data_IF_795182723087
#
_entry.id   IF_795182723087
#
_cell.length_a   1.000
_cell.length_b   1.000
_cell.length_c   1.000
_cell.angle_alpha   90.00
_cell.angle_beta   90.00
_cell.angle_gamma   90.00
#
_symmetry.space_group_name_H-M   'P 1'
#
loop_
_entity.id
_entity.type
_entity.pdbx_description
1 polymer ?
#
# COMPACT_ATOMS: atom_id res chain seq x y z
N UNK A 1 -27.87 0.67 -9.08
CA UNK A 1 -26.56 1.18 -9.81
C UNK A 1 -26.42 -0.15 -9.28
N UNK A 2 -26.35 -1.57 -10.34
CA UNK A 2 -25.83 -2.62 -10.00
C UNK A 2 -24.04 -2.68 -9.89
N UNK A 3 -24.02 -2.92 -8.49
CA UNK A 3 -22.61 -2.88 -8.50
C UNK A 3 -22.23 -4.52 -8.93
N UNK A 4 -21.57 -4.25 -9.66
CA UNK A 4 -20.78 -5.48 -10.49
C UNK A 4 -19.90 -6.19 -9.95
N UNK A 5 -20.17 -7.63 -9.36
CA UNK A 5 -19.72 -8.46 -8.50
C UNK A 5 -18.53 -9.40 -9.00
N UNK A 6 -17.40 -8.37 -9.47
CA UNK A 6 -16.37 -9.30 -9.86
C UNK A 6 -15.81 -7.92 -9.63
N UNK A 7 -14.96 -7.70 -8.14
CA UNK A 7 -13.69 -7.24 -8.18
C UNK A 7 -12.80 -8.01 -8.99
N UNK A 8 -12.49 -7.59 -10.15
CA UNK A 8 -11.72 -7.75 -10.70
C UNK A 8 -10.43 -7.37 -10.31
N UNK A 9 -9.72 -8.82 -10.25
CA UNK A 9 -8.65 -8.45 -9.64
C UNK A 9 -7.50 -7.66 -10.11
N UNK A 10 -7.43 -6.18 -10.09
CA UNK A 10 -6.71 -5.92 -10.47
C UNK A 10 -5.33 -5.50 -9.57
N UNK A 11 -4.23 -5.88 -10.36
CA UNK A 11 -2.95 -6.37 -9.40
C UNK A 11 -2.71 -4.78 -8.90
N UNK A 12 -3.04 -4.59 -8.09
CA UNK A 12 -2.84 -3.03 -7.81
C UNK A 12 -0.74 -2.97 -7.74
N UNK A 13 -0.69 -2.43 -8.50
CA UNK A 13 1.11 -1.98 -8.60
C UNK A 13 1.90 -2.06 -7.28
N UNK A 14 3.00 -3.10 -7.21
CA UNK A 14 3.96 -3.84 -6.14
C UNK A 14 4.79 -2.56 -5.58
N UNK A 15 5.28 -1.22 -6.74
CA UNK A 15 5.93 -0.26 -6.43
C UNK A 15 4.82 0.43 -5.37
N UNK A 16 5.85 0.98 -4.48
CA UNK A 16 5.28 2.06 -2.91
C UNK A 16 5.02 3.26 -3.83
N UNK A 17 3.88 3.86 -3.87
CA UNK A 17 3.73 5.28 -4.53
C UNK A 17 4.12 6.30 -3.51
N UNK A 18 3.66 7.84 -3.89
CA UNK A 18 3.99 8.64 -3.08
C UNK A 18 2.54 8.87 -1.73
N UNK A 19 1.41 8.29 -2.55
CA UNK A 19 -0.07 7.86 -1.54
C UNK A 19 0.06 6.91 -0.64
N UNK A 20 0.67 5.70 -1.36
CA UNK A 20 0.82 4.25 -0.28
C UNK A 20 1.48 5.03 0.96
N UNK A 21 2.75 5.96 0.84
CA UNK A 21 3.33 6.13 2.13
C UNK A 21 2.70 6.85 2.88
N UNK A 22 1.73 8.19 2.54
CA UNK A 22 1.21 9.04 3.41
C UNK A 22 -0.36 8.19 3.77
N UNK A 23 -0.81 7.31 3.11
CA UNK A 23 -1.86 6.56 4.33
C UNK A 23 -1.30 5.43 4.79
N UNK A 24 -0.01 4.98 4.49
CA UNK A 24 0.75 3.67 5.85
C UNK A 24 1.34 4.57 7.00
N UNK A 25 1.47 6.41 6.74
CA UNK A 25 2.39 6.67 7.76
C UNK A 25 0.84 7.39 8.57
N UNK A 26 -0.05 7.32 8.38
CA UNK A 26 -1.22 7.52 8.70
C UNK A 26 -2.24 6.51 9.68
N UNK A 27 -2.34 5.52 9.09
CA UNK A 27 -2.86 4.43 9.20
C UNK A 27 -1.38 3.69 11.15
N UNK A 28 -0.46 4.37 10.68
CA UNK A 28 0.75 3.73 11.63
C UNK A 28 0.58 5.27 12.79
N UNK A 29 0.36 5.93 12.60
CA UNK A 29 -0.05 7.59 13.72
C UNK A 29 1.90 7.72 13.73
N UNK A 30 2.34 7.91 12.57
CA UNK A 30 4.00 8.69 12.45
C UNK A 30 3.76 9.60 12.41
N UNK A 31 4.34 10.36 13.64
CA UNK A 31 5.07 11.66 13.34
C UNK A 31 6.01 12.33 12.45
N UNK A 32 5.75 14.10 12.26
CA UNK A 32 6.06 14.35 10.68
C UNK A 32 7.72 14.13 10.56
N UNK A 33 8.43 13.75 11.86
CA UNK A 33 10.15 13.29 11.87
C UNK A 33 10.40 11.87 11.12
N UNK A 34 9.22 11.16 11.88
CA UNK A 34 9.58 9.61 11.34
C UNK A 34 8.94 9.25 10.22
N UNK A 35 8.16 10.23 9.90
CA UNK A 35 7.69 9.94 7.95
C UNK A 35 8.73 10.59 7.64
N UNK A 36 9.32 11.52 7.61
CA UNK A 36 10.24 12.17 6.51
C UNK A 36 11.59 10.99 6.89
N UNK A 37 12.12 10.92 8.11
CA UNK A 37 12.90 9.70 7.94
C UNK A 37 12.53 8.56 7.13
N UNK A 38 11.55 7.62 7.21
CA UNK A 38 11.50 6.88 6.23
C UNK A 38 11.68 7.05 5.47
N UNK A 39 10.84 8.09 4.92
CA UNK A 39 10.75 8.75 3.16
C UNK A 39 12.35 8.58 2.84
N UNK A 40 12.90 9.66 3.32
CA UNK A 40 14.53 9.68 3.07
C UNK A 40 15.84 8.34 3.00
N UNK A 41 14.96 7.67 4.15
CA UNK A 41 15.85 5.97 3.60
C UNK A 41 15.17 5.40 3.25
N UNK A 42 14.23 5.39 2.35
CA UNK A 42 13.59 4.31 1.13
C UNK A 42 14.39 5.01 -0.16
N UNK A 43 14.19 6.06 -0.27
CA UNK A 43 15.01 6.86 -1.67
C UNK A 43 16.28 6.56 -1.14
N UNK A 44 16.81 6.56 -0.17
CA UNK A 44 18.59 6.40 -0.32
C UNK A 44 19.02 5.01 -0.32
N UNK A 45 18.50 3.97 0.31
CA UNK A 45 18.99 2.10 0.62
C UNK A 45 17.82 1.59 -0.32
N UNK A 46 16.98 1.89 -0.30
CA UNK A 46 15.90 0.91 -1.41
C UNK A 46 14.74 1.34 -2.19
N UNK A 47 15.41 2.28 -2.65
CA UNK A 47 15.20 3.03 -4.71
C UNK A 47 13.95 1.52 -5.14
N UNK A 48 15.05 0.72 -5.36
CA UNK A 48 14.35 -0.55 -5.49
C UNK A 48 12.73 -0.79 -5.89
N UNK A 49 12.00 -0.44 -4.73
CA UNK A 49 10.74 -0.23 -4.38
C UNK A 49 9.67 0.65 -4.71
N UNK A 50 10.52 1.91 -5.10
CA UNK A 50 9.54 2.86 -5.44
C UNK A 50 8.99 2.94 -7.04
N UNK A 51 7.93 3.62 -7.28
CA UNK A 51 7.26 3.68 -8.74
C UNK A 51 8.93 4.44 -9.43
N UNK A 52 8.92 3.79 -10.72
CA UNK A 52 9.96 4.00 -11.56
C UNK A 52 10.32 5.57 -11.84
N UNK A 53 9.05 6.50 -12.23
CA UNK A 53 9.22 8.04 -12.36
C UNK A 53 10.19 8.64 -10.62
N UNK A 54 10.53 7.70 -10.10
CA UNK A 54 11.37 7.91 -8.69
C UNK A 54 12.47 7.76 -8.55
N UNK A 55 12.55 6.29 -9.30
CA UNK A 55 13.98 6.02 -9.00
C UNK A 55 15.09 6.57 -9.48
N UNK A 56 15.31 7.05 -10.72
CA UNK A 56 16.15 8.09 -11.34
C UNK A 56 17.26 9.13 -9.78
N UNK A 57 18.58 9.27 -10.51
CA UNK A 57 19.42 10.35 -9.61
C UNK A 57 18.50 11.84 -9.87
N UNK A 58 18.49 12.38 -8.36
CA UNK A 58 18.01 13.93 -8.79
C UNK A 58 16.56 13.58 -8.35
N UNK A 59 16.17 12.86 -8.52
CA UNK A 59 14.37 11.99 -8.30
C UNK A 59 13.86 12.19 -6.91
N UNK A 60 15.13 12.60 -5.50
CA UNK A 60 15.18 13.03 -4.38
C UNK A 60 14.05 13.54 -3.94
N UNK A 61 14.31 14.81 -4.63
CA UNK A 61 13.06 16.25 -3.82
C UNK A 61 11.80 15.98 -4.54
N UNK A 62 11.75 15.61 -5.80
CA UNK A 62 10.38 15.34 -6.51
C UNK A 62 9.55 14.23 -5.62
N UNK A 63 10.25 13.08 -5.11
CA UNK A 63 9.58 11.91 -4.35
C UNK A 63 9.36 12.41 -2.93
N UNK A 64 9.91 13.33 -2.50
CA UNK A 64 9.93 13.57 -0.87
C UNK A 64 8.58 14.49 -1.12
N UNK A 65 9.08 15.77 -2.19
CA UNK A 65 7.26 16.38 -2.22
C UNK A 65 6.19 15.83 -2.44
N UNK A 66 6.50 14.53 -3.39
CA UNK A 66 4.93 14.09 -3.58
C UNK A 66 4.63 13.38 -2.21
N UNK A 67 5.15 13.25 -1.49
CA UNK A 67 5.38 12.37 -0.75
C UNK A 67 4.53 13.36 0.77
N UNK A 68 4.98 14.54 1.13
CA UNK A 68 4.31 15.59 2.07
C UNK A 68 3.07 16.04 0.96
N UNK A 69 2.57 16.13 -0.63
CA UNK A 69 1.91 16.65 -0.79
C UNK A 69 0.46 15.61 -0.59
N UNK A 70 1.23 14.07 -0.63
CA UNK A 70 0.15 13.53 -0.14
C UNK A 70 -0.37 13.36 1.48
N UNK A 71 0.78 13.33 1.79
CA UNK A 71 0.52 13.52 3.75
C UNK A 71 -1.01 14.90 3.61
N UNK A 72 -0.40 15.95 2.85
CA UNK A 72 -1.14 17.27 3.42
C UNK A 72 -2.74 17.05 2.86
N UNK A 73 -2.58 16.62 1.42
CA UNK A 73 -4.00 15.94 0.97
C UNK A 73 -4.92 14.70 1.96
N UNK A 74 -3.95 14.01 2.85
CA UNK A 74 -4.68 13.29 3.51
C UNK A 74 -5.50 14.03 4.68
N UNK A 75 -4.65 14.79 5.49
CA UNK A 75 -5.16 15.65 6.35
C UNK A 75 -6.17 16.54 5.86
N UNK A 76 -6.13 16.62 4.67
CA UNK A 76 -7.65 18.17 4.29
C UNK A 76 -8.45 17.53 3.37
N UNK A 77 -8.71 16.04 3.32
CA UNK A 77 -8.68 15.53 2.50
C UNK A 77 -10.34 15.85 2.09
N UNK A 78 -11.42 16.11 2.99
CA UNK A 78 -12.89 16.61 2.86
C UNK A 78 -13.06 18.18 2.12
N UNK A 79 -12.27 18.78 2.81
CA UNK A 79 -11.97 20.22 2.16
C UNK A 79 -11.43 20.27 0.51
N UNK A 80 -10.23 19.30 0.46
CA UNK A 80 -9.54 19.31 -1.39
C UNK A 80 -10.66 18.13 -2.08
N UNK A 81 -11.83 17.52 -1.59
CA UNK A 81 -12.23 16.72 -2.24
C UNK A 81 -13.73 17.69 -3.03
N UNK A 82 -13.94 18.62 -2.05
CA UNK A 82 -14.97 18.82 -2.13
C UNK A 82 -14.49 20.44 -3.00
N UNK A 83 -13.67 20.49 -3.32
CA UNK A 83 -13.44 21.69 -4.18
C UNK A 83 -12.63 21.18 -5.40
N UNK A 84 -12.26 20.36 -5.08
CA UNK A 84 -12.13 19.38 -6.66
C UNK A 84 -13.03 18.79 -7.51
N UNK A 85 -14.70 18.43 -7.02
CA UNK A 85 -15.78 18.20 -7.36
C UNK A 85 -16.13 19.88 -8.22
N UNK A 86 -15.82 20.76 -7.43
CA UNK A 86 -16.30 22.42 -7.80
C UNK A 86 -15.29 22.48 -9.05
N UNK A 87 -14.35 22.54 -9.16
CA UNK A 87 -12.51 22.26 -10.11
C UNK A 87 -13.76 21.65 -11.44
N UNK A 88 -13.78 20.38 -11.24
CA UNK A 88 -13.99 19.32 -12.28
C UNK A 88 -15.79 20.18 -13.17
N UNK A 89 -16.53 20.77 -12.63
CA UNK A 89 -17.50 21.19 -12.91
C UNK A 89 -17.27 22.23 -13.62
N UNK A 90 -16.69 23.46 -12.96
CA UNK A 90 -16.02 24.23 -13.86
C UNK A 90 -15.42 23.87 -15.49
N UNK A 91 -14.64 22.66 -15.05
CA UNK A 91 -14.04 22.29 -16.32
C UNK A 91 -14.66 21.90 -17.17
N UNK A 92 -15.77 21.19 -17.09
CA UNK A 92 -16.69 20.55 -17.65
C UNK A 92 -17.51 21.60 -18.94
N UNK A 93 -17.84 22.50 -17.92
CA UNK A 93 -18.54 23.56 -18.70
C UNK A 93 -17.51 24.53 -19.69
N UNK A 94 -16.10 24.45 -19.46
CA UNK A 94 -14.92 25.11 -20.11
C UNK A 94 -14.71 24.18 -21.50
N UNK A 95 -15.44 22.83 -21.86
CA UNK A 95 -15.00 22.12 -22.54
C UNK A 95 -14.22 20.86 -22.45
N UNK A 96 -13.60 20.24 -20.97
CA UNK A 96 -12.62 19.74 -20.52
C UNK A 96 -13.30 18.91 -19.52
N UNK A 97 -12.11 17.23 -19.24
CA UNK A 97 -12.87 16.84 -18.45
C UNK A 97 -11.33 16.63 -17.62
N UNK A 98 -11.97 16.46 -16.49
CA UNK A 98 -11.50 16.07 -15.49
C UNK A 98 -11.30 14.66 -14.68
N UNK A 99 -10.62 13.62 -14.66
CA UNK A 99 -10.88 12.35 -14.03
C UNK A 99 -10.66 12.16 -12.82
N UNK A 100 -11.20 12.58 -11.70
CA UNK A 100 -11.36 13.16 -10.26
C UNK A 100 -11.43 11.85 -9.73
N UNK A 101 -12.03 10.75 -10.12
CA UNK A 101 -11.48 9.25 -9.44
C UNK A 101 -10.22 9.00 -9.68
N UNK A 102 -9.47 9.27 -10.41
CA UNK A 102 -7.82 9.10 -10.65
C UNK A 102 -7.13 9.38 -9.50
N UNK A 103 -7.90 10.88 -8.99
CA UNK A 103 -7.23 11.51 -8.48
C UNK A 103 -7.65 11.38 -6.88
N UNK A 104 -8.25 10.51 -6.54
CA UNK A 104 -9.44 10.36 -5.37
C UNK A 104 -9.20 9.14 -4.99
N UNK A 105 -9.13 8.02 -5.79
CA UNK A 105 -9.35 6.69 -5.80
C UNK A 105 -8.00 5.95 -4.79
N UNK A 106 -8.99 5.95 -3.58
CA UNK A 106 -7.51 4.95 -2.99
C UNK A 106 -7.75 3.19 -2.90
N UNK A 107 -6.24 2.97 -3.29
CA UNK A 107 -5.90 1.55 -3.84
C UNK A 107 -6.22 0.93 -2.40
N UNK A 108 -7.17 -0.13 -2.47
CA UNK A 108 -7.66 -0.97 -1.69
C UNK A 108 -7.33 -2.24 -2.21
N UNK A 109 -6.29 -2.65 -2.00
CA UNK A 109 -5.80 -4.53 -2.51
C UNK A 109 -5.18 -4.82 -1.86
N UNK A 110 -4.37 -6.14 -1.66
CA UNK A 110 -3.93 -6.99 -0.61
C UNK A 110 -2.23 -6.02 -1.08
N UNK A 111 -1.82 -6.02 -1.90
CA UNK A 111 -0.32 -5.08 -2.33
C UNK A 111 -0.34 -4.41 -1.35
N UNK A 112 -1.23 -3.50 -0.79
CA UNK A 112 -0.90 -2.08 0.06
C UNK A 112 -0.77 -2.76 1.68
N UNK A 113 -1.78 -4.31 1.74
CA UNK A 113 -1.13 -4.66 3.06
C UNK A 113 -0.02 -5.03 3.32
N UNK A 114 1.08 -5.53 2.24
CA UNK A 114 2.50 -6.26 2.10
C UNK A 114 3.26 -4.81 1.82
N UNK A 115 2.77 -3.54 1.60
CA UNK A 115 4.16 -2.74 1.29
C UNK A 115 3.51 -2.11 3.03
N UNK A 116 2.66 -1.65 3.80
CA UNK A 116 2.44 -1.72 5.22
C UNK A 116 3.16 -2.41 5.89
N UNK A 117 3.26 -4.17 5.52
CA UNK A 117 3.43 -4.94 6.31
C UNK A 117 5.02 -4.48 6.42
N UNK A 118 5.68 -4.38 4.85
CA UNK A 118 7.32 -4.13 4.98
C UNK A 118 8.02 -2.89 5.83
N UNK A 119 6.90 -1.56 5.24
CA UNK A 119 7.13 -1.03 6.35
C UNK A 119 7.15 -1.01 7.55
N UNK A 120 6.24 -1.63 8.29
CA UNK A 120 6.93 -1.95 9.81
C UNK A 120 7.40 -3.06 9.99
N UNK A 121 8.55 -4.07 9.13
CA UNK A 121 9.14 -4.60 9.45
C UNK A 121 10.49 -4.07 9.56
N UNK A 122 10.72 -3.19 8.50
CA UNK A 122 11.76 -2.69 8.22
C UNK A 122 12.34 -1.19 9.50
N UNK A 123 11.02 -0.37 9.46
CA UNK A 123 11.24 0.73 10.06
C UNK A 123 10.79 0.60 11.46
N UNK A 124 9.93 -0.14 12.02
CA UNK A 124 9.38 -0.18 12.98
C UNK A 124 9.93 -1.11 14.02
N UNK A 125 9.32 -2.35 13.47
CA UNK A 125 9.46 -3.34 14.69
C UNK A 125 10.71 -4.11 15.27
N UNK A 126 10.67 -3.51 16.38
CA UNK A 126 12.21 -4.29 17.27
C UNK A 126 12.68 -5.48 17.11
N UNK A 127 10.91 -6.49 17.13
CA UNK A 127 11.17 -7.51 16.91
C UNK A 127 11.58 -8.58 15.49
N UNK A 128 11.10 -7.44 14.66
CA UNK A 128 11.67 -8.47 13.17
C UNK A 128 10.67 -9.60 13.00
N UNK A 129 8.89 -9.75 13.50
CA UNK A 129 8.63 -10.22 12.69
C UNK A 129 6.61 -9.50 13.05
N UNK A 130 6.07 -9.97 12.15
CA UNK A 130 4.37 -9.24 12.23
C UNK A 130 3.51 -10.94 12.69
N UNK A 131 2.53 -11.11 13.07
CA UNK A 131 1.56 -12.04 13.35
C UNK A 131 0.26 -12.23 12.58
N UNK A 132 -0.32 -12.59 11.56
CA UNK A 132 -1.65 -12.06 11.50
C UNK A 132 -2.13 -14.01 10.90
N UNK A 133 -3.43 -13.54 10.64
CA UNK A 133 -4.37 -14.93 9.88
C UNK A 133 -4.46 -14.17 8.73
N UNK A 134 -4.63 -15.78 7.74
CA UNK A 134 -5.35 -15.39 6.33
C UNK A 134 -7.11 -15.00 6.37
N UNK A 135 -7.33 -15.37 7.19
CA UNK A 135 -8.59 -14.81 7.48
C UNK A 135 -8.76 -13.49 8.08
N UNK A 136 -7.97 -12.94 8.49
CA UNK A 136 -7.93 -11.57 9.06
C UNK A 136 -7.50 -10.63 7.74
N UNK A 137 -6.56 -11.01 6.91
CA UNK A 137 -6.43 -10.72 5.98
C UNK A 137 -7.23 -10.51 4.84
N UNK A 138 -8.20 -11.84 4.81
CA UNK A 138 -8.90 -11.97 3.50
C UNK A 138 -10.31 -11.11 3.94
N UNK A 139 -10.57 -11.05 5.31
CA UNK A 139 -11.65 -9.96 5.51
C UNK A 139 -11.06 -8.63 5.49
N UNK A 140 -10.18 -8.22 5.82
CA UNK A 140 -9.56 -7.00 6.04
C UNK A 140 -10.06 -5.90 4.47
N UNK A 141 -9.44 -6.87 3.24
CA UNK A 141 -9.26 -6.81 2.09
C UNK A 141 -10.42 -6.98 0.94
N UNK A 142 -11.71 -7.28 2.11
CA UNK A 142 -13.34 -8.05 1.18
C UNK A 142 -12.73 -8.87 -0.07
N UNK A 143 -11.82 -10.13 0.51
CA UNK A 143 -12.41 -11.19 -0.07
C UNK A 143 -12.73 -12.42 0.57
N UNK A 144 -14.04 -12.94 -0.37
CA UNK A 144 -15.06 -13.91 0.38
C UNK A 144 -14.32 -15.27 0.06
N UNK A 145 -13.13 -15.69 0.01
CA UNK A 145 -12.34 -17.00 0.06
C UNK A 145 -10.87 -17.13 -0.58
N UNK A 146 -9.97 -17.86 0.01
CA UNK A 146 -8.63 -17.72 -0.31
C UNK A 146 -8.85 -18.87 -1.95
N UNK A 147 -9.21 -18.01 -2.95
CA UNK A 147 -9.08 -18.89 -4.36
C UNK A 147 -7.54 -18.31 -4.82
N UNK A 148 -6.59 -19.42 -5.78
CA UNK A 148 -5.80 -19.40 -6.09
C UNK A 148 -4.78 -18.20 -7.09
N UNK A 149 -5.97 -17.00 -7.24
CA UNK A 149 -5.32 -16.03 -7.61
C UNK A 149 -5.24 -15.12 -6.31
N UNK A 150 -6.01 -15.44 -5.39
CA UNK A 150 -5.50 -14.50 -4.12
C UNK A 150 -4.08 -14.83 -3.79
N UNK A 151 -4.13 -16.83 -3.86
CA UNK A 151 -2.46 -16.98 -2.70
C UNK A 151 -1.53 -16.20 -4.00
N UNK A 152 -1.72 -16.64 -5.32
CA UNK A 152 -0.57 -16.49 -6.26
C UNK A 152 -0.54 -14.98 -6.13
N UNK A 153 -1.30 -13.89 -6.04
CA UNK A 153 -0.90 -12.29 -5.76
C UNK A 153 -0.40 -12.10 -4.50
N UNK A 154 -0.62 -13.26 -3.74
CA UNK A 154 -0.07 -13.02 -2.19
C UNK A 154 1.23 -13.68 -1.86
N UNK A 155 1.84 -14.37 -2.53
CA UNK A 155 3.23 -14.81 -3.09
C UNK A 155 3.89 -14.17 -3.74
N UNK A 156 3.41 -13.34 -4.44
CA UNK A 156 4.32 -12.96 -5.41
C UNK A 156 4.13 -10.97 -4.66
N UNK A 157 3.54 -11.00 -3.98
CA UNK A 157 3.85 -9.58 -2.79
C UNK A 157 4.89 -10.25 -1.92
N UNK A 158 4.93 -11.35 -1.33
CA UNK A 158 5.96 -11.80 -0.53
C UNK A 158 7.29 -11.88 -1.07
N UNK A 159 7.23 -12.46 -2.41
CA UNK A 159 8.43 -12.48 -3.38
C UNK A 159 8.97 -11.12 -3.28
N UNK A 160 8.42 -10.11 -3.67
CA UNK A 160 8.52 -9.13 -4.16
C UNK A 160 9.52 -8.27 -2.98
N UNK A 161 8.65 -8.09 -2.04
CA UNK A 161 9.19 -7.44 -0.35
C UNK A 161 9.90 -8.23 0.01
N UNK A 162 10.65 -9.56 -0.33
CA UNK A 162 11.63 -10.46 0.50
C UNK A 162 10.73 -11.29 1.91
N UNK A 163 9.32 -11.33 2.15
CA UNK A 163 8.39 -11.58 2.79
C UNK A 163 8.81 -12.94 3.11
N UNK A 164 8.59 -13.45 4.05
CA UNK A 164 8.81 -15.03 4.33
C UNK A 164 7.50 -15.23 5.17
N UNK A 165 6.71 -15.69 5.31
CA UNK A 165 5.39 -16.87 6.01
C UNK A 165 6.16 -17.88 6.85
N UNK A 166 5.94 -18.23 7.93
CA UNK A 166 6.24 -19.20 9.03
C UNK A 166 5.34 -19.55 9.98
N UNK A 167 4.56 -20.73 10.20
CA UNK A 167 3.75 -21.69 11.13
C UNK A 167 4.69 -22.19 12.08
N UNK A 168 4.40 -21.34 13.06
CA UNK A 168 5.29 -22.19 14.67
C UNK A 168 6.47 -22.32 14.32
N UNK A 169 7.37 -21.36 13.69
CA UNK A 169 9.18 -21.72 12.87
C UNK A 169 9.10 -22.31 12.08
N UNK A 170 8.02 -23.31 11.39
CA UNK A 170 8.42 -24.04 10.11
C UNK A 170 8.11 -23.12 9.14
N UNK A 171 8.89 -23.30 7.92
CA UNK A 171 8.49 -22.72 6.74
C UNK A 171 6.99 -22.82 6.67
N UNK A 172 5.93 -22.02 5.84
CA UNK A 172 4.54 -22.30 5.94
C UNK A 172 4.68 -21.81 4.32
N UNK A 173 3.96 -22.31 3.63
CA UNK A 173 2.75 -22.54 2.26
C UNK A 173 1.42 -21.69 2.99
N UNK A 174 1.34 -21.06 2.49
CA UNK A 174 -0.03 -20.15 2.62
C UNK A 174 -0.88 -20.51 1.30
N UNK A 175 -0.79 -21.52 0.72
CA UNK A 175 -1.68 -22.14 -0.54
C UNK A 175 -2.04 -23.39 0.43
N UNK A 176 -1.42 -23.95 1.74
CA UNK A 176 -1.65 -24.73 2.42
C UNK A 176 -2.05 -25.02 3.88
N UNK A 177 -2.02 -23.43 4.14
CA UNK A 177 -2.11 -22.82 5.93
C UNK A 177 -3.69 -23.13 5.93
N UNK A 178 -3.97 -23.62 7.26
CA UNK A 178 -5.66 -22.87 7.42
C UNK A 178 -5.41 -21.30 7.74
N UNK A 179 -6.59 -21.09 7.43
CA UNK A 179 -7.33 -20.02 7.06
C UNK A 179 -7.31 -19.25 8.44
N UNK A 180 -7.47 -19.73 9.93
CA UNK A 180 -7.49 -19.67 11.36
C UNK A 180 -5.94 -19.75 11.78
N UNK A 181 -5.12 -20.32 11.45
CA UNK A 181 -3.90 -20.34 11.85
C UNK A 181 -3.06 -19.34 11.60
N UNK A 182 -2.64 -18.76 13.08
CA UNK A 182 -1.55 -17.66 12.82
C UNK A 182 -0.38 -17.58 12.36
N UNK A 183 -0.36 -17.38 11.22
CA UNK A 183 0.99 -17.06 10.60
C UNK A 183 1.98 -16.11 10.97
N UNK A 184 3.43 -16.42 10.97
CA UNK A 184 4.22 -14.57 11.36
C UNK A 184 5.29 -14.57 9.91
N UNK A 185 4.96 -13.23 9.52
CA UNK A 185 5.59 -13.04 8.32
C UNK A 185 7.09 -12.37 9.17
N UNK A 186 8.19 -12.38 8.39
CA UNK A 186 9.50 -11.78 8.48
C UNK A 186 10.38 -11.46 7.18
N UNK A 187 11.28 -10.29 7.14
CA UNK A 187 11.98 -10.24 6.26
C UNK A 187 13.26 -11.30 5.87
N UNK A 188 12.81 -11.72 4.50
CA UNK A 188 14.28 -12.78 4.68
C UNK A 188 15.86 -11.37 4.61
N UNK A 189 17.02 -11.99 5.45
CA UNK A 189 18.40 -11.47 5.06
C UNK A 189 19.06 -11.51 4.00
#
# INVERSE_FOLDING_TARGET
MKISNSIDYNEAPLEITAQDLAIIFDELDFGVKTQMKIANDIWEYDRWILQEQYKGDGKKKSFIQAVLYQVNYLYHKEEIDDSLWTISDNAKELGYEVDIFALTEDFYGISKYFKRIWIQLKFVNKYGYTRTKIRTILKQYNYKRRTEKFCDHVIQCMKFYGIQAYEKGLFCDIRKASLDIMITLKLIK
#
